data_IF_539496900621
#
_entry.id   IF_539496900621
#
_cell.length_a   1.000
_cell.length_b   1.000
_cell.length_c   1.000
_cell.angle_alpha   90.00
_cell.angle_beta   90.00
_cell.angle_gamma   90.00
#
_symmetry.space_group_name_H-M   'P 1'
#
loop_
_entity.id
_entity.type
_entity.pdbx_description
1 polymer ?
#
# COMPACT_ATOMS: atom_id res chain seq x y z
N UNK A 1 17.25 17.47 -12.65
CA UNK A 1 16.52 18.16 -11.51
C UNK A 1 17.13 17.59 -10.16
N UNK A 2 17.88 18.41 -9.32
CA UNK A 2 18.56 17.54 -8.26
C UNK A 2 17.47 17.69 -6.93
N UNK A 3 17.68 17.26 -5.42
CA UNK A 3 16.78 17.00 -4.46
C UNK A 3 16.88 19.34 -4.08
N UNK A 4 18.23 19.24 -3.64
CA UNK A 4 18.37 20.84 -3.22
C UNK A 4 17.58 21.64 -4.28
N UNK A 5 17.20 21.58 -5.66
CA UNK A 5 16.47 22.66 -6.26
C UNK A 5 14.62 22.14 -6.49
N UNK A 6 14.61 20.65 -5.92
CA UNK A 6 13.26 20.28 -5.66
C UNK A 6 12.64 21.26 -4.29
N UNK A 7 13.45 20.96 -3.02
CA UNK A 7 13.08 21.69 -2.03
C UNK A 7 12.62 23.05 -2.14
N UNK A 8 14.06 23.87 -3.49
CA UNK A 8 13.66 25.27 -3.41
C UNK A 8 12.40 25.72 -4.11
N UNK A 9 12.48 24.85 -4.81
CA UNK A 9 11.13 25.09 -5.70
C UNK A 9 9.82 24.98 -4.49
N UNK A 10 9.44 23.81 -4.04
CA UNK A 10 8.84 23.92 -3.21
C UNK A 10 8.49 24.95 -2.03
N UNK A 11 9.86 25.39 -1.70
CA UNK A 11 9.66 26.48 -0.75
C UNK A 11 9.53 27.97 -0.97
N UNK A 12 9.44 28.12 -2.87
CA UNK A 12 9.64 29.64 -3.04
C UNK A 12 7.89 29.18 -3.81
N UNK A 13 6.86 27.82 -3.93
CA UNK A 13 5.83 27.77 -4.08
C UNK A 13 4.56 28.08 -2.76
N UNK A 14 3.99 28.88 -2.83
CA UNK A 14 3.28 29.10 -1.62
C UNK A 14 1.82 28.77 -1.81
N UNK A 15 1.64 28.76 -3.13
CA UNK A 15 0.32 28.32 -4.11
C UNK A 15 0.33 27.15 -4.74
N UNK A 16 1.35 25.86 -4.45
CA UNK A 16 1.29 24.85 -5.35
C UNK A 16 0.59 23.83 -4.24
N UNK A 17 -0.20 23.82 -4.97
CA UNK A 17 -1.31 22.37 -4.67
C UNK A 17 -1.19 20.79 -5.38
N UNK A 18 -0.95 20.89 -6.04
CA UNK A 18 -0.21 19.26 -6.79
C UNK A 18 0.84 18.99 -7.11
N UNK A 19 1.41 18.74 -6.25
CA UNK A 19 2.96 17.99 -7.13
C UNK A 19 3.10 16.93 -8.07
N UNK A 20 3.08 16.40 -8.85
CA UNK A 20 3.48 15.22 -9.65
C UNK A 20 5.02 15.47 -10.32
N UNK A 21 5.69 13.93 -9.82
CA UNK A 21 7.16 13.87 -10.23
C UNK A 21 6.95 12.59 -11.24
N UNK A 22 7.62 12.73 -12.55
CA UNK A 22 7.47 11.20 -13.42
C UNK A 22 9.03 11.67 -13.70
N UNK A 23 9.33 10.08 -14.11
CA UNK A 23 10.41 9.92 -14.83
C UNK A 23 11.44 9.34 -13.82
N UNK A 24 13.09 9.32 -14.96
CA UNK A 24 14.23 8.88 -14.47
C UNK A 24 14.62 10.44 -13.02
N UNK A 25 15.05 10.29 -12.48
CA UNK A 25 16.02 11.51 -11.86
C UNK A 25 17.09 10.63 -11.18
N UNK A 26 17.89 11.26 -11.84
CA UNK A 26 19.55 10.99 -11.05
C UNK A 26 20.19 12.20 -10.68
N UNK A 27 21.13 12.36 -9.44
CA UNK A 27 20.95 11.15 -8.45
C UNK A 27 19.28 10.92 -8.21
N UNK A 28 19.39 9.68 -6.96
CA UNK A 28 18.24 9.38 -6.36
C UNK A 28 17.40 10.49 -5.71
N UNK A 29 16.13 10.96 -6.19
CA UNK A 29 16.13 11.93 -5.24
C UNK A 29 15.80 11.71 -3.60
N UNK A 30 15.87 13.29 -3.00
CA UNK A 30 15.38 13.32 -1.44
C UNK A 30 14.29 14.27 -1.63
N UNK A 31 13.05 13.99 -0.84
CA UNK A 31 11.81 15.10 -1.06
C UNK A 31 11.69 15.06 0.47
N UNK A 32 11.63 16.58 0.57
CA UNK A 32 11.81 17.12 2.10
C UNK A 32 10.27 18.26 1.68
N UNK A 33 9.55 17.58 2.47
CA UNK A 33 7.60 18.48 2.26
C UNK A 33 7.49 19.34 3.44
N UNK A 34 7.87 20.82 3.44
CA UNK A 34 7.39 21.92 4.08
C UNK A 34 6.11 22.66 3.24
N UNK A 35 4.60 22.61 3.50
CA UNK A 35 3.78 23.36 2.84
C UNK A 35 2.46 23.12 2.93
N UNK A 36 2.20 24.53 3.52
CA UNK A 36 0.82 24.92 3.83
C UNK A 36 -0.34 24.97 2.58
N UNK A 37 -0.29 24.66 1.12
CA UNK A 37 -0.77 24.49 0.53
C UNK A 37 -1.35 23.20 -0.42
N UNK A 38 -0.12 22.63 -0.21
CA UNK A 38 0.15 21.11 -1.03
C UNK A 38 -0.94 20.53 -0.62
N UNK A 39 -2.14 20.08 -1.52
CA UNK A 39 -3.27 18.86 -1.41
C UNK A 39 -2.38 17.62 -1.86
N UNK A 40 -1.86 17.42 -2.97
CA UNK A 40 -1.76 15.76 -3.22
C UNK A 40 -0.27 15.79 -3.98
N UNK A 41 0.92 14.97 -3.57
CA UNK A 41 2.06 14.59 -3.80
C UNK A 41 1.71 12.94 -4.49
N UNK A 42 2.74 13.06 -5.70
CA UNK A 42 2.25 11.74 -6.68
C UNK A 42 3.68 11.70 -7.33
N UNK A 43 4.03 10.47 -6.90
CA UNK A 43 5.84 10.05 -7.51
C UNK A 43 5.52 8.82 -8.06
N UNK A 44 5.56 8.94 -9.45
CA UNK A 44 6.40 7.84 -10.60
C UNK A 44 6.99 7.43 -11.18
N UNK A 45 7.62 6.46 -11.41
CA UNK A 45 8.71 5.59 -12.42
C UNK A 45 9.61 6.23 -11.70
N UNK A 46 10.46 7.20 -10.44
CA UNK A 46 11.48 7.59 -10.18
C UNK A 46 12.20 7.07 -9.12
N UNK A 47 13.34 7.40 -9.24
CA UNK A 47 14.41 6.98 -8.30
C UNK A 47 14.39 7.75 -6.92
N UNK A 48 14.00 7.13 -6.06
CA UNK A 48 13.94 8.10 -4.51
C UNK A 48 14.65 7.43 -3.41
N UNK A 49 15.28 8.63 -2.71
CA UNK A 49 15.97 7.77 -1.01
C UNK A 49 15.47 8.07 0.10
N UNK A 50 14.39 9.38 -0.19
CA UNK A 50 14.01 9.33 1.04
C UNK A 50 12.76 10.76 0.81
N UNK A 51 11.39 10.05 1.25
CA UNK A 51 10.21 11.21 1.37
C UNK A 51 10.35 11.71 3.02
N UNK A 52 10.36 12.73 3.19
CA UNK A 52 10.08 13.43 4.24
C UNK A 52 9.35 14.39 4.04
N UNK A 53 7.57 13.91 5.11
CA UNK A 53 6.70 14.73 5.01
C UNK A 53 6.56 15.54 6.58
N UNK A 54 7.59 17.14 6.69
CA UNK A 54 7.13 17.68 7.98
C UNK A 54 6.43 18.81 8.27
N UNK A 55 5.35 19.19 7.82
CA UNK A 55 4.67 19.70 8.02
C UNK A 55 3.75 20.46 6.74
N UNK A 56 2.45 19.26 6.21
CA UNK A 56 2.26 19.83 5.78
C UNK A 56 0.27 19.32 5.92
N UNK A 57 -0.37 20.80 6.33
CA UNK A 57 -1.64 20.28 7.09
C UNK A 57 -2.47 19.99 6.20
N UNK A 58 -2.23 20.60 4.63
CA UNK A 58 -3.25 20.86 3.53
C UNK A 58 -3.09 19.11 2.76
N UNK A 59 -2.11 18.18 3.05
CA UNK A 59 -1.95 17.25 2.25
C UNK A 59 -3.02 16.09 2.36
N UNK A 60 -3.46 15.70 1.84
CA UNK A 60 -4.67 14.93 1.40
C UNK A 60 -4.64 13.55 0.57
N UNK A 61 -3.49 13.85 -0.33
CA UNK A 61 -3.32 12.26 -0.86
C UNK A 61 -1.47 12.16 -1.13
N UNK A 62 -0.99 10.98 -0.70
CA UNK A 62 0.51 11.29 -1.04
C UNK A 62 0.32 9.60 -1.36
N UNK A 63 1.23 9.65 -2.84
CA UNK A 63 1.18 8.76 -3.61
C UNK A 63 2.47 8.03 -4.11
N UNK A 64 3.02 7.23 -3.80
CA UNK A 64 4.76 7.06 -3.61
C UNK A 64 4.91 5.58 -4.53
N UNK A 65 4.71 5.61 -6.00
CA UNK A 65 4.93 4.60 -7.00
C UNK A 65 6.00 4.70 -7.22
N UNK A 66 7.37 4.33 -6.42
CA UNK A 66 8.50 4.41 -7.14
C UNK A 66 9.38 2.94 -7.92
N UNK A 67 10.08 3.46 -8.37
CA UNK A 67 11.23 2.46 -8.99
C UNK A 67 12.11 1.65 -8.14
N UNK A 68 11.86 1.03 -7.66
CA UNK A 68 12.81 0.51 -6.70
C UNK A 68 13.37 -0.74 -7.24
N UNK A 69 15.18 -0.58 -6.89
CA UNK A 69 16.31 -1.02 -7.59
C UNK A 69 15.85 -2.54 -6.43
N UNK A 70 17.11 -3.37 -7.11
CA UNK A 70 16.86 -4.79 -5.91
C UNK A 70 17.15 -4.10 -4.40
N UNK A 71 18.10 -3.57 -4.58
CA UNK A 71 18.92 -3.18 -3.65
C UNK A 71 18.96 -1.66 -3.08
N UNK A 72 17.62 -1.20 -3.38
CA UNK A 72 17.25 0.77 -2.79
C UNK A 72 16.05 0.10 -2.30
N UNK A 73 16.03 0.93 -0.76
CA UNK A 73 15.04 1.01 0.19
C UNK A 73 15.13 2.45 0.46
N UNK A 74 13.53 2.79 0.31
CA UNK A 74 13.31 4.62 0.00
C UNK A 74 12.74 4.37 1.86
N UNK A 75 13.45 5.61 2.54
CA UNK A 75 12.82 5.77 3.59
C UNK A 75 11.39 6.56 3.48
N UNK A 76 10.51 6.09 3.95
CA UNK A 76 8.99 7.61 4.03
C UNK A 76 9.16 7.81 5.34
N UNK A 77 9.25 9.08 5.87
CA UNK A 77 8.85 9.68 6.99
C UNK A 77 7.55 10.48 6.87
N UNK A 78 6.51 10.66 7.89
CA UNK A 78 5.17 11.43 8.08
C UNK A 78 5.37 12.09 9.48
N UNK A 79 5.80 13.44 9.64
CA UNK A 79 6.14 13.88 11.08
C UNK A 79 4.52 14.50 11.49
N UNK A 80 3.83 15.26 10.54
CA UNK A 80 2.81 16.34 10.34
C UNK A 80 2.30 16.36 9.18
N UNK A 81 0.79 15.39 8.73
CA UNK A 81 0.18 15.68 7.75
C UNK A 81 -1.35 14.97 8.34
N UNK A 82 -1.84 16.41 9.19
CA UNK A 82 -3.27 15.85 9.57
C UNK A 82 -4.40 15.85 8.95
N UNK A 83 -3.98 15.85 7.42
CA UNK A 83 -5.38 16.11 6.59
C UNK A 83 -5.10 14.56 5.38
N UNK A 84 -4.16 13.77 5.60
CA UNK A 84 -3.60 13.20 4.96
C UNK A 84 -4.97 11.13 5.12
N UNK A 85 -5.94 11.31 3.86
CA UNK A 85 -6.53 10.70 4.15
C UNK A 85 -6.14 9.49 3.04
N UNK A 86 -5.46 9.84 2.22
CA UNK A 86 -5.11 9.03 1.00
C UNK A 86 -3.27 8.44 1.13
N UNK A 87 -2.96 7.46 1.14
CA UNK A 87 -2.03 7.16 1.36
C UNK A 87 -1.70 5.99 0.56
N UNK A 88 -0.61 5.71 -0.30
CA UNK A 88 -0.62 5.09 -1.40
C UNK A 88 0.81 4.63 -2.21
N UNK A 89 0.74 3.59 -3.01
CA UNK A 89 1.83 2.62 -3.74
C UNK A 89 2.70 2.27 -2.95
N UNK A 90 2.46 1.80 -1.61
CA UNK A 90 3.92 1.31 -0.46
C UNK A 90 3.87 -0.57 -1.03
N UNK A 91 5.33 -0.33 -1.21
CA UNK A 91 5.91 -1.72 -0.97
C UNK A 91 6.18 -2.21 -0.35
N UNK A 92 5.90 -3.32 0.45
CA UNK A 92 6.40 -3.78 1.95
C UNK A 92 7.77 -4.42 1.36
N UNK A 93 8.44 -4.30 2.69
CA UNK A 93 9.74 -4.55 2.98
C UNK A 93 10.71 -4.21 2.01
N UNK A 94 10.16 -3.42 0.93
CA UNK A 94 10.80 -2.15 0.28
C UNK A 94 11.57 -1.23 0.97
N UNK A 95 9.84 -0.66 1.32
CA UNK A 95 9.89 0.84 1.88
C UNK A 95 10.22 0.72 3.25
N UNK A 96 10.50 1.68 4.15
CA UNK A 96 10.80 1.73 5.69
C UNK A 96 10.22 2.80 5.78
N UNK A 97 8.88 2.69 6.66
CA UNK A 97 8.12 3.90 7.00
C UNK A 97 8.16 4.10 8.18
N UNK A 98 8.12 4.96 9.01
CA UNK A 98 8.67 5.99 9.89
C UNK A 98 7.61 7.05 10.35
N UNK A 99 6.65 6.81 11.27
CA UNK A 99 5.68 7.81 11.69
C UNK A 99 5.96 8.39 12.84
N UNK A 100 6.40 9.71 13.14
CA UNK A 100 6.41 10.44 14.26
C UNK A 100 8.50 10.27 14.49
N UNK A 101 8.86 9.69 15.25
CA UNK A 101 10.06 9.05 15.70
C UNK A 101 9.97 7.92 15.45
N UNK A 102 9.11 7.02 14.92
CA UNK A 102 8.96 5.42 15.56
C UNK A 102 9.23 4.81 13.79
N UNK A 103 9.96 4.23 13.99
CA UNK A 103 10.41 3.05 12.15
C UNK A 103 9.17 2.04 12.83
N UNK A 104 8.22 2.03 11.77
CA UNK A 104 7.53 0.22 11.65
C UNK A 104 8.04 -0.84 11.34
N UNK A 105 8.18 -1.65 12.19
CA UNK A 105 8.91 -2.68 11.66
C UNK A 105 8.29 -4.29 12.12
N UNK A 106 8.46 -5.55 10.63
CA UNK A 106 7.81 -6.40 11.24
C UNK A 106 7.40 -6.81 12.85
N UNK A 107 5.88 -7.33 12.86
CA UNK A 107 5.94 -8.12 14.00
C UNK A 107 6.34 -7.10 15.31
N UNK A 108 6.39 -5.88 15.15
CA UNK A 108 6.42 -4.95 16.11
C UNK A 108 5.12 -4.63 16.74
N UNK A 109 4.87 -4.66 18.04
CA UNK A 109 3.69 -3.82 18.32
C UNK A 109 3.67 -2.28 18.43
N UNK A 110 2.63 -1.67 17.65
CA UNK A 110 1.95 -0.44 17.56
C UNK A 110 1.95 0.43 18.47
N UNK A 111 2.41 1.16 18.88
CA UNK A 111 2.13 2.32 20.36
C UNK A 111 1.22 3.23 19.48
N UNK A 112 0.41 3.28 20.16
CA UNK A 112 -1.02 4.75 19.63
C UNK A 112 -0.37 5.59 19.37
N UNK A 113 0.38 6.21 19.88
CA UNK A 113 1.29 7.28 18.93
C UNK A 113 1.95 7.45 17.70
N UNK A 114 1.51 5.78 17.00
CA UNK A 114 2.07 5.76 16.05
C UNK A 114 1.21 5.69 14.66
N UNK A 115 -0.16 6.36 15.20
CA UNK A 115 -1.33 5.97 14.35
C UNK A 115 -1.42 7.34 13.20
N UNK A 116 -2.32 7.25 12.29
CA UNK A 116 -2.20 8.16 11.01
C UNK A 116 -3.67 7.97 11.18
N UNK A 117 -4.60 8.50 11.87
CA UNK A 117 -6.26 8.31 11.97
C UNK A 117 -6.96 8.78 11.16
N UNK A 118 -6.53 9.47 10.13
CA UNK A 118 -6.97 10.61 9.20
C UNK A 118 -6.90 9.73 8.01
N UNK A 119 -5.88 8.59 7.37
CA UNK A 119 -5.95 7.78 6.61
C UNK A 119 -7.10 6.77 6.61
N UNK A 120 -8.19 6.68 5.53
CA UNK A 120 -8.94 5.99 5.01
C UNK A 120 -9.26 5.60 3.71
N UNK A 121 -8.24 5.98 3.17
CA UNK A 121 -7.54 5.01 1.91
C UNK A 121 -5.92 4.46 1.86
N UNK A 122 -5.79 3.27 1.97
CA UNK A 122 -4.83 2.82 1.98
C UNK A 122 -4.28 1.97 0.54
N UNK A 123 -2.98 1.91 -0.08
CA UNK A 123 -2.91 1.01 -1.07
C UNK A 123 -1.50 0.44 -0.84
N UNK A 124 -1.39 -0.48 -1.14
CA UNK A 124 -0.13 -1.58 -0.41
C UNK A 124 0.44 -2.36 -1.62
N UNK A 125 1.37 -2.46 -2.05
CA UNK A 125 2.20 -3.35 -3.05
C UNK A 125 2.58 -4.71 -1.72
N UNK A 126 2.49 -6.03 -2.43
CA UNK A 126 2.51 -6.95 -1.45
C UNK A 126 3.03 -8.27 -2.30
N UNK A 127 4.10 -8.74 -1.41
CA UNK A 127 4.62 -10.16 -2.09
C UNK A 127 4.24 -10.95 -1.23
N UNK A 128 3.26 -11.91 -1.33
CA UNK A 128 2.21 -12.70 -0.63
C UNK A 128 3.71 -13.98 -0.47
N UNK A 129 4.97 -14.45 -1.81
CA UNK A 129 5.67 -15.56 -1.59
C UNK A 129 6.76 -15.11 -0.42
N UNK A 130 7.10 -13.83 -0.04
CA UNK A 130 7.61 -13.20 0.71
C UNK A 130 7.15 -13.39 2.42
N UNK A 131 7.84 -13.67 3.21
CA UNK A 131 7.37 -14.19 4.54
C UNK A 131 7.55 -12.45 5.13
N UNK A 132 8.49 -11.57 5.63
CA UNK A 132 8.73 -10.99 5.57
C UNK A 132 7.69 -9.41 4.92
N UNK A 133 7.41 -9.54 4.39
CA UNK A 133 6.25 -8.70 3.70
C UNK A 133 5.33 -9.08 4.55
N UNK A 134 4.23 -10.31 4.36
CA UNK A 134 3.49 -10.95 5.03
C UNK A 134 3.44 -10.14 6.80
N UNK A 135 4.79 -10.59 7.40
CA UNK A 135 4.97 -10.06 8.56
C UNK A 135 4.88 -8.91 8.36
N UNK A 136 5.22 -7.86 7.87
CA UNK A 136 4.88 -6.41 7.85
C UNK A 136 3.31 -5.95 7.99
N UNK A 137 2.34 -6.52 7.03
CA UNK A 137 1.50 -6.14 6.86
C UNK A 137 -0.13 -6.09 8.34
N UNK A 138 -0.02 -7.20 8.94
CA UNK A 138 -1.14 -6.30 10.01
C UNK A 138 -0.06 -5.57 11.26
N UNK A 139 1.13 -5.24 11.38
CA UNK A 139 1.78 -4.35 11.52
C UNK A 139 1.48 -2.92 11.10
N UNK A 140 1.41 -2.61 10.22
CA UNK A 140 1.04 -1.61 9.05
C UNK A 140 -0.36 -1.24 9.18
N UNK A 141 -1.16 -2.21 9.02
CA UNK A 141 -2.62 -1.60 9.21
C UNK A 141 -3.10 -1.40 10.53
N UNK A 142 -2.13 -1.54 11.74
CA UNK A 142 -2.19 -1.30 13.15
C UNK A 142 -2.18 0.15 13.16
N UNK A 143 -1.51 0.74 12.09
CA UNK A 143 -1.18 2.45 11.68
C UNK A 143 -1.91 3.42 11.60
N UNK A 144 -3.17 2.56 10.66
CA UNK A 144 -4.23 3.01 9.99
C UNK A 144 -5.44 2.76 11.05
N UNK A 145 -6.12 3.12 11.87
CA UNK A 145 -7.00 2.12 12.39
C UNK A 145 -8.69 2.71 11.79
N UNK A 146 -8.34 3.85 11.03
CA UNK A 146 -9.88 3.97 10.31
C UNK A 146 -10.15 3.84 8.70
N UNK A 147 -9.23 3.02 8.15
CA UNK A 147 -9.09 2.68 6.49
C UNK A 147 -10.63 1.80 6.68
N UNK A 148 -11.10 2.91 5.59
CA UNK A 148 -12.62 1.86 4.96
C UNK A 148 -12.20 1.16 3.64
N UNK A 149 -11.15 1.78 2.87
CA UNK A 149 -10.91 1.52 1.52
C UNK A 149 -9.39 0.72 1.74
N UNK A 150 -8.96 -0.01 1.37
CA UNK A 150 -7.59 -0.90 1.44
C UNK A 150 -7.84 -1.50 -0.21
N UNK A 151 -6.58 -0.98 -0.65
CA UNK A 151 -6.39 -1.85 -2.41
C UNK A 151 -4.65 -2.43 -1.67
N UNK A 152 -4.37 -3.83 -2.56
CA UNK A 152 -3.37 -4.63 -2.23
C UNK A 152 -3.42 -4.74 -3.34
N UNK A 153 -1.91 -4.28 -4.23
CA UNK A 153 -1.34 -5.19 -5.77
C UNK A 153 -0.26 -6.28 -5.20
N UNK A 154 -0.41 -7.19 -5.74
CA UNK A 154 0.01 -9.08 -5.51
C UNK A 154 1.08 -8.63 -6.54
N UNK A 155 2.11 -8.68 -5.95
CA UNK A 155 3.20 -8.21 -6.50
C UNK A 155 3.93 -9.94 -6.56
N UNK A 156 4.24 -10.39 -8.16
CA UNK A 156 5.06 -11.01 -8.17
C UNK A 156 6.66 -11.10 -7.82
N UNK A 157 6.97 -12.43 -7.30
CA UNK A 157 8.24 -13.08 -6.88
C UNK A 157 8.83 -14.02 -7.09
N UNK A 158 10.34 -13.65 -7.98
CA UNK A 158 10.85 -15.13 -8.17
C UNK A 158 11.09 -16.11 -6.77
N UNK A 159 11.68 -14.74 -5.43
CA UNK A 159 11.97 -15.79 -4.18
C UNK A 159 10.76 -15.87 -3.72
N UNK A 160 10.68 -17.44 -3.25
CA UNK A 160 9.63 -17.95 -2.10
C UNK A 160 10.29 -18.00 -0.75
N UNK A 161 10.30 -17.24 0.15
CA UNK A 161 10.90 -17.31 1.55
C UNK A 161 10.31 -17.83 2.55
N UNK A 162 9.17 -18.71 2.31
CA UNK A 162 8.01 -19.57 2.86
C UNK A 162 7.05 -19.12 3.08
N UNK A 163 5.64 -19.62 3.02
CA UNK A 163 4.52 -19.87 3.26
C UNK A 163 3.78 -19.53 4.76
N UNK A 164 2.87 -18.34 4.60
CA UNK A 164 2.25 -18.23 6.12
C UNK A 164 0.92 -18.74 6.07
N UNK A 165 0.50 -19.71 7.01
CA UNK A 165 -0.62 -20.53 6.87
C UNK A 165 -1.73 -19.46 7.87
N UNK A 166 -2.99 -20.10 7.85
CA UNK A 166 -4.01 -19.09 8.09
C UNK A 166 -4.04 -18.87 10.06
N UNK A 167 -3.40 -19.84 10.59
CA UNK A 167 -2.55 -19.40 11.61
C UNK A 167 -1.41 -18.68 12.22
N UNK A 168 -1.17 -18.19 11.49
CA UNK A 168 -0.22 -16.90 11.27
C UNK A 168 -1.13 -15.50 11.42
N UNK A 169 -1.88 -15.61 10.48
CA UNK A 169 -2.89 -14.84 10.56
C UNK A 169 -3.79 -14.33 11.82
N UNK A 170 -4.39 -15.15 12.25
CA UNK A 170 -4.76 -15.71 13.98
C UNK A 170 -4.14 -15.21 14.77
N UNK A 171 -3.04 -15.47 14.79
CA UNK A 171 -2.08 -15.22 16.29
C UNK A 171 -2.07 -14.24 15.99
N UNK A 172 -1.89 -13.22 14.96
CA UNK A 172 -1.34 -11.74 14.86
C UNK A 172 -2.43 -10.92 15.55
N UNK A 173 -3.61 -11.65 16.14
CA UNK A 173 -4.51 -10.72 16.96
C UNK A 173 -5.25 -10.07 15.91
N UNK A 174 -6.25 -9.18 16.89
CA UNK A 174 -6.98 -8.30 16.14
C UNK A 174 -6.93 -7.32 16.19
N UNK A 175 -7.37 -6.89 14.63
CA UNK A 175 -6.66 -5.42 13.81
C UNK A 175 -8.02 -4.70 13.76
N UNK A 176 -8.02 -3.81 14.47
CA UNK A 176 -9.31 -2.80 14.22
C UNK A 176 -9.34 -2.61 13.44
N UNK A 177 -8.78 -1.96 12.21
CA UNK A 177 -9.78 -1.79 10.60
C UNK A 177 -10.26 -2.75 9.89
N UNK A 178 -9.57 -4.03 10.24
CA UNK A 178 -10.12 -5.51 9.33
C UNK A 178 -11.64 -5.95 10.14
N UNK A 179 -11.76 -5.86 11.29
CA UNK A 179 -12.79 -5.86 12.12
C UNK A 179 -13.93 -5.32 11.97
N UNK A 180 -13.45 -3.75 11.72
CA UNK A 180 -14.69 -3.03 12.18
C UNK A 180 -14.72 -1.53 11.47
N UNK A 181 -13.90 -1.60 10.13
CA UNK A 181 -13.53 -0.40 9.54
C UNK A 181 -14.05 -0.63 7.69
N UNK A 182 -12.55 -1.32 7.64
CA UNK A 182 -12.76 -2.00 6.50
C UNK A 182 -13.72 -2.33 5.53
N UNK A 183 -14.85 -1.46 4.84
CA UNK A 183 -15.61 -1.51 3.99
C UNK A 183 -15.29 -2.24 2.48
N UNK A 184 -13.98 -1.61 2.27
CA UNK A 184 -13.81 -2.33 0.72
C UNK A 184 -12.33 -2.89 0.36
N UNK A 185 -12.52 -4.26 0.02
CA UNK A 185 -11.10 -4.97 -0.28
C UNK A 185 -10.95 -4.82 -1.69
N UNK A 186 -10.13 -4.55 -2.39
CA UNK A 186 -9.76 -4.12 -3.77
C UNK A 186 -8.30 -4.90 -3.78
N UNK A 187 -7.75 -6.44 -4.64
CA UNK A 187 -6.73 -6.51 -4.58
C UNK A 187 -6.79 -6.93 -6.51
N UNK A 188 -6.06 -6.29 -6.94
CA UNK A 188 -4.75 -6.30 -7.76
C UNK A 188 -3.80 -7.10 -8.05
N UNK A 189 -3.59 -7.33 -9.74
CA UNK A 189 -2.78 -8.48 -9.99
C UNK A 189 -3.00 -10.13 -9.19
N UNK A 190 -4.26 -10.14 -8.53
CA UNK A 190 -4.99 -11.34 -8.22
C UNK A 190 -4.17 -12.45 -8.80
N UNK A 191 -3.21 -13.26 -8.62
CA UNK A 191 -3.16 -14.95 -8.99
C UNK A 191 -3.89 -16.37 -8.43
N UNK A 192 -4.18 -16.05 -7.68
CA UNK A 192 -4.92 -17.24 -6.40
C UNK A 192 -3.90 -18.28 -6.04
N UNK A 193 -2.81 -17.67 -5.85
CA UNK A 193 -1.46 -18.29 -5.01
C UNK A 193 -2.42 -18.60 -3.68
N UNK A 194 -1.81 -19.80 -2.91
CA UNK A 194 -1.86 -20.20 -1.68
C UNK A 194 -2.04 -19.32 -0.54
N UNK A 195 -0.90 -18.48 -0.89
CA UNK A 195 -0.20 -17.48 0.33
C UNK A 195 -1.74 -15.99 0.05
N UNK A 196 -2.13 -16.04 -1.01
CA UNK A 196 -2.94 -14.69 -1.38
C UNK A 196 -4.56 -15.40 -0.99
N UNK A 197 -5.03 -16.44 -1.52
CA UNK A 197 -6.00 -17.22 -1.02
C UNK A 197 -6.01 -17.44 0.90
N UNK A 198 -5.28 -17.59 1.82
CA UNK A 198 -4.88 -17.57 3.14
C UNK A 198 -5.19 -16.32 3.73
N UNK A 199 -4.72 -15.41 2.71
CA UNK A 199 -4.69 -13.81 3.68
C UNK A 199 -6.44 -13.20 3.10
N UNK A 200 -6.62 -13.68 2.34
CA UNK A 200 -8.41 -13.27 1.67
C UNK A 200 -9.09 -14.17 2.82
N UNK A 201 -8.73 -15.32 3.07
CA UNK A 201 -9.64 -16.15 4.10
C UNK A 201 -9.60 -15.37 5.30
N UNK A 202 -8.68 -14.71 5.98
CA UNK A 202 -8.33 -14.30 7.25
C UNK A 202 -9.35 -13.05 6.82
N UNK A 203 -8.91 -12.13 5.87
CA UNK A 203 -9.96 -10.90 5.66
C UNK A 203 -11.15 -11.30 5.79
N UNK A 204 -11.81 -12.47 5.08
CA UNK A 204 -13.12 -12.53 5.12
C UNK A 204 -13.50 -13.11 6.37
N UNK A 205 -12.60 -13.59 6.92
CA UNK A 205 -13.26 -14.49 8.28
C UNK A 205 -13.08 -13.18 9.60
N UNK A 206 -12.30 -11.86 9.25
CA UNK A 206 -12.55 -11.62 10.11
C UNK A 206 -13.39 -10.07 9.95
N UNK A 207 -13.58 -9.75 9.24
CA UNK A 207 -14.28 -8.36 8.40
C UNK A 207 -16.08 -8.95 9.12
N UNK A 208 -16.52 -7.64 9.13
CA UNK A 208 -18.46 -7.77 9.86
C UNK A 208 -18.95 -7.16 8.83
N UNK A 209 -18.26 -6.52 8.35
CA UNK A 209 -18.66 -5.98 6.69
C UNK A 209 -17.67 -5.51 5.13
N UNK A 210 -17.62 -6.30 4.20
CA UNK A 210 -16.82 -6.22 3.55
C UNK A 210 -17.10 -6.76 2.03
N UNK A 211 -17.23 -5.38 1.02
CA UNK A 211 -17.40 -6.15 -0.25
C UNK A 211 -15.25 -6.22 -0.63
N UNK A 212 -15.74 -7.25 -1.55
CA UNK A 212 -14.20 -7.84 -1.94
C UNK A 212 -14.40 -7.37 -3.36
N UNK A 213 -13.30 -6.40 -4.26
CA UNK A 213 -13.25 -6.62 -5.58
C UNK A 213 -12.00 -7.53 -5.98
N UNK A 214 -12.11 -8.47 -6.36
CA UNK A 214 -10.54 -9.20 -7.09
C UNK A 214 -10.59 -9.06 -8.85
N UNK A 215 -9.10 -8.15 -9.03
CA UNK A 215 -8.47 -7.88 -10.56
C UNK A 215 -7.31 -8.96 -10.64
N UNK A 216 -7.66 -9.70 -11.98
CA UNK A 216 -6.40 -10.44 -12.63
C UNK A 216 -5.73 -9.77 -13.07
N UNK A 217 -3.97 -10.31 -13.57
CA UNK A 217 -3.02 -9.35 -14.11
C UNK A 217 -3.63 -9.24 -15.45
N UNK A 218 -3.45 -8.15 -16.17
CA UNK A 218 -3.29 -8.41 -17.71
C UNK A 218 -2.87 -9.22 -18.37
N UNK A 219 -3.31 -10.26 -18.79
CA UNK A 219 -2.06 -11.27 -19.73
C UNK A 219 -1.66 -9.93 -21.20
N UNK A 220 -0.14 -10.43 -20.63
CA UNK A 220 0.58 -9.39 -21.83
C UNK A 220 -0.18 -9.92 -23.04
N UNK A 221 -0.14 -8.17 -23.88
CA UNK A 221 -0.65 -7.79 -25.01
C UNK A 221 0.25 -8.73 -26.03
N UNK A 222 -1.06 -10.02 -26.30
CA UNK A 222 -0.42 -10.68 -28.04
C UNK A 222 -2.18 -11.02 -28.62
N UNK A 223 -3.25 -10.40 -27.97
CA UNK A 223 -4.16 -10.58 -28.52
C UNK A 223 -5.20 -9.89 -27.79
N UNK A 224 -5.59 -9.02 -28.61
CA UNK A 224 -7.12 -8.14 -28.62
C UNK A 224 -7.78 -7.55 -27.00
N UNK A 225 -7.51 -6.59 -26.74
CA UNK A 225 -8.68 -6.39 -25.84
C UNK A 225 -9.82 -6.78 -25.41
N UNK A 226 -9.51 -7.04 -23.98
CA UNK A 226 -10.47 -7.59 -23.04
C UNK A 226 -10.09 -6.74 -21.58
N UNK A 227 -10.51 -5.72 -20.92
CA UNK A 227 -10.94 -5.03 -19.99
C UNK A 227 -11.01 -5.68 -18.82
N UNK A 228 -9.72 -6.26 -18.11
CA UNK A 228 -10.09 -6.71 -16.73
C UNK A 228 -11.38 -6.80 -15.85
N UNK A 229 -11.91 -7.97 -16.03
CA UNK A 229 -13.96 -7.40 -15.64
C UNK A 229 -13.59 -7.83 -13.63
N UNK A 230 -14.03 -6.51 -13.07
CA UNK A 230 -14.02 -6.50 -12.04
C UNK A 230 -15.32 -7.69 -11.62
N UNK A 231 -15.01 -8.67 -10.38
CA UNK A 231 -15.81 -9.99 -9.95
C UNK A 231 -16.21 -9.11 -8.44
N UNK A 232 -17.12 -8.45 -8.57
CA UNK A 232 -18.40 -8.24 -7.30
C UNK A 232 -18.71 -9.70 -6.44
N UNK A 233 -18.31 -10.19 -5.96
CA UNK A 233 -19.23 -12.07 -5.35
C UNK A 233 -19.95 -11.36 -4.45
N UNK A 234 -20.80 -11.84 -3.90
CA UNK A 234 -21.68 -11.68 -3.17
C UNK A 234 -21.00 -12.95 -2.13
N UNK A 235 -21.04 -12.89 -0.84
CA UNK A 235 -20.87 -13.88 0.42
C UNK A 235 -21.70 -14.96 0.38
N UNK A 236 -21.58 -16.17 0.36
CA UNK A 236 -20.39 -17.40 0.87
C UNK A 236 -19.91 -18.40 -0.23
N UNK A 237 -19.56 -18.00 -1.69
CA UNK A 237 -19.41 -18.97 -2.57
C UNK A 237 -17.82 -18.98 -2.25
N UNK A 238 -17.28 -17.99 -2.18
CA UNK A 238 -15.11 -18.05 -1.94
C UNK A 238 -15.15 -19.17 -1.91
N UNK A 239 -15.47 -20.14 -0.75
CA UNK A 239 -15.07 -20.95 0.28
C UNK A 239 -15.55 -22.33 -0.61
N UNK A 240 -16.03 -22.20 -1.27
CA UNK A 240 -16.66 -23.62 -1.37
C UNK A 240 -16.23 -24.57 -2.72
N UNK A 241 -15.42 -23.34 -3.66
CA UNK A 241 -14.73 -24.08 -5.00
C UNK A 241 -13.87 -24.00 -4.98
N UNK A 242 -13.14 -25.48 -4.98
CA UNK A 242 -11.72 -25.85 -5.92
C UNK A 242 -11.33 -24.96 -6.95
N UNK A 243 -10.14 -24.57 -7.52
CA UNK A 243 -10.39 -23.36 -8.51
C UNK A 243 -11.33 -23.77 -9.40
N UNK A 244 -12.10 -22.69 -9.91
CA UNK A 244 -12.42 -23.25 -11.57
C UNK A 244 -11.40 -23.05 -12.47
N UNK A 245 -11.65 -24.17 -13.30
CA UNK A 245 -10.67 -24.29 -14.47
C UNK A 245 -11.98 -23.96 -14.97
N UNK A 246 -11.21 -22.57 -16.01
CA UNK A 246 -12.27 -22.35 -17.31
C UNK A 246 -13.48 -21.78 -16.92
N UNK A 247 -13.66 -20.16 -17.35
CA UNK A 247 -14.40 -19.45 -18.16
C UNK A 247 -14.25 -19.14 -19.23
N UNK A 248 -13.80 -19.81 -20.54
CA UNK A 248 -13.63 -18.91 -21.92
C UNK A 248 -15.62 -18.50 -21.97
N UNK A 249 -15.21 -17.41 -22.16
CA UNK A 249 -16.32 -17.00 -23.49
C UNK A 249 -15.72 -15.27 -23.75
#
# INVERSE_FOLDING_TARGET
>A
MDSGEMNFVLARSPVLEILNIEGHLLPPLRLRIISHSLRCVQIHGSTVDSVTVVDARRLERLLLGFRTNEDSCCKIKIIHAPALHMFGEIELGKNELQVGNNIIKAGTMVNPSVRLPAVTILDLHVRFGVRNDCKMLPTILRCFPNIDTLHIHSKKTTESTGRLGIKFWKESGAIKCVTSSINMLSVHDFRGERSELVFLKFFIESAQMLKVSMEWPARSVLEGSTRARAIELPWPKLLDQSPPCLLSI
#
